data_IF_877501876078
#
_entry.id   IF_877501876078
#
_cell.length_a   1.000
_cell.length_b   1.000
_cell.length_c   1.000
_cell.angle_alpha   90.00
_cell.angle_beta   90.00
_cell.angle_gamma   90.00
#
_symmetry.space_group_name_H-M   'P 1'
#
loop_
_entity.id
_entity.type
_entity.pdbx_description
1 polymer ?
#
# COMPACT_ATOMS: atom_id res chain seq x y z
N UNK A 1 -2.63 -14.27 0.61
CA UNK A 1 -1.68 -13.57 1.10
C UNK A 1 -0.31 -14.86 0.60
N UNK A 2 0.85 -14.21 -0.40
CA UNK A 2 1.84 -14.99 -0.75
C UNK A 2 3.21 -14.39 -0.30
N UNK A 3 3.48 -15.58 0.71
CA UNK A 3 5.05 -15.33 0.68
C UNK A 3 6.37 -16.00 0.20
N UNK A 4 7.01 -14.68 -0.44
CA UNK A 4 8.08 -15.26 -1.77
C UNK A 4 9.97 -15.31 -0.28
N UNK A 5 10.64 -16.62 -0.44
CA UNK A 5 11.52 -16.49 -0.05
C UNK A 5 12.55 -16.43 -1.12
N UNK A 6 13.37 -15.93 -1.34
CA UNK A 6 14.82 -15.21 -2.21
C UNK A 6 15.77 -15.51 -0.83
N UNK A 7 17.14 -16.67 -1.58
CA UNK A 7 18.35 -16.46 -0.55
C UNK A 7 18.99 -16.09 -1.34
N UNK A 8 19.83 -14.53 -1.68
CA UNK A 8 20.69 -14.16 -2.45
C UNK A 8 21.81 -14.96 -1.58
N UNK A 9 22.91 -15.24 -2.64
CA UNK A 9 24.49 -15.76 -2.13
C UNK A 9 24.85 -14.46 -2.87
N UNK A 10 25.39 -13.52 -2.36
CA UNK A 10 26.68 -12.49 -3.08
C UNK A 10 27.06 -11.94 -1.47
N UNK A 11 28.41 -11.84 -1.33
CA UNK A 11 29.23 -11.32 -0.62
C UNK A 11 29.66 -11.13 0.96
N UNK A 12 30.16 -11.81 1.29
CA UNK A 12 30.64 -12.08 2.27
C UNK A 12 31.57 -10.96 2.64
N UNK A 13 31.78 -9.70 3.04
CA UNK A 13 32.11 -8.55 3.04
C UNK A 13 31.85 -7.67 4.49
N UNK A 14 32.49 -7.26 4.94
CA UNK A 14 32.58 -6.22 6.46
C UNK A 14 31.06 -6.48 7.06
N UNK A 15 31.67 -6.89 8.59
CA UNK A 15 30.78 -7.25 9.62
C UNK A 15 30.10 -5.92 10.13
N UNK A 16 29.10 -5.62 9.53
CA UNK A 16 27.85 -5.08 10.24
C UNK A 16 26.87 -5.91 10.04
N UNK A 17 25.66 -6.34 10.68
CA UNK A 17 25.03 -7.47 10.55
C UNK A 17 24.58 -6.86 9.23
N UNK A 18 24.24 -7.78 8.59
CA UNK A 18 23.21 -7.74 7.48
C UNK A 18 22.14 -7.60 7.73
N UNK A 19 21.02 -6.86 7.28
CA UNK A 19 19.72 -6.43 8.16
C UNK A 19 19.13 -7.38 6.33
N UNK A 20 17.77 -8.02 7.37
CA UNK A 20 17.33 -8.78 6.10
C UNK A 20 16.46 -7.58 5.68
N UNK A 21 16.16 -7.89 4.30
CA UNK A 21 15.41 -6.83 3.79
C UNK A 21 13.86 -7.32 3.57
N UNK A 22 12.93 -6.41 3.64
CA UNK A 22 11.37 -6.67 3.28
C UNK A 22 10.86 -5.81 2.32
N UNK A 23 10.34 -6.30 0.95
CA UNK A 23 9.41 -5.60 -0.31
C UNK A 23 8.00 -6.14 0.10
N UNK A 24 7.40 -5.05 0.99
CA UNK A 24 6.06 -5.18 1.38
C UNK A 24 5.26 -4.49 -0.11
N UNK A 25 4.98 -5.41 -1.25
CA UNK A 25 4.35 -5.03 -2.14
C UNK A 25 2.65 -4.65 -1.66
N UNK A 26 2.07 -4.01 -1.82
CA UNK A 26 0.56 -3.45 -1.05
C UNK A 26 -0.35 -2.43 -1.78
N UNK A 27 -1.47 -2.42 -1.68
CA UNK A 27 -1.95 -1.22 -2.54
C UNK A 27 -3.03 -0.84 -1.62
N UNK A 28 -3.06 0.82 -1.47
CA UNK A 28 -3.81 1.89 -0.63
C UNK A 28 -5.27 1.33 -0.16
N UNK A 29 -6.05 0.54 -1.60
CA UNK A 29 -7.40 0.49 -1.08
C UNK A 29 -7.77 -1.15 -1.01
N UNK A 30 -6.55 -2.09 -1.01
CA UNK A 30 -6.43 -3.63 -0.49
C UNK A 30 -6.75 -3.67 0.59
N UNK A 31 -8.08 -4.19 0.83
CA UNK A 31 -8.85 -4.54 1.91
C UNK A 31 -7.89 -5.78 3.08
N UNK A 32 -7.54 -7.00 2.42
CA UNK A 32 -6.32 -7.61 2.80
C UNK A 32 -4.99 -6.92 2.93
N UNK A 33 -4.77 -5.93 2.75
CA UNK A 33 -3.53 -5.15 3.02
C UNK A 33 -3.47 -4.49 4.72
N UNK A 34 -5.23 -3.72 4.69
CA UNK A 34 -5.84 -3.22 5.53
C UNK A 34 -5.67 -4.19 7.36
N UNK A 35 -6.51 -5.58 6.74
CA UNK A 35 -6.60 -6.55 7.53
C UNK A 35 -5.51 -7.27 7.89
N UNK A 36 -3.74 -6.98 7.45
CA UNK A 36 -2.33 -7.53 8.15
C UNK A 36 -2.21 -6.20 8.65
N UNK A 37 -2.31 -5.17 8.57
CA UNK A 37 -1.70 -3.69 8.80
C UNK A 37 -1.47 -3.60 10.70
N UNK A 38 -2.42 -3.93 11.32
CA UNK A 38 -1.90 -4.29 12.79
C UNK A 38 -0.53 -5.52 12.94
N UNK A 39 -1.13 -6.60 12.78
CA UNK A 39 0.48 -7.44 12.40
C UNK A 39 1.73 -7.18 11.57
N UNK A 40 1.67 -6.05 10.61
CA UNK A 40 2.39 -5.63 10.17
C UNK A 40 2.94 -4.45 11.12
N UNK A 41 2.38 -3.84 11.78
CA UNK A 41 2.98 -2.77 12.74
C UNK A 41 3.90 -2.99 13.87
N UNK A 42 3.09 -4.20 14.41
CA UNK A 42 3.57 -5.22 15.31
C UNK A 42 4.68 -5.65 15.21
N UNK A 43 5.40 -6.16 13.82
CA UNK A 43 6.22 -6.79 13.36
C UNK A 43 7.31 -5.96 13.29
N UNK A 44 6.90 -4.29 12.89
CA UNK A 44 7.97 -3.34 12.99
C UNK A 44 8.25 -2.64 14.08
N UNK A 45 7.34 -2.75 15.07
CA UNK A 45 7.82 -2.03 16.41
C UNK A 45 8.78 -3.11 17.47
N UNK A 46 8.89 -4.12 16.89
CA UNK A 46 9.85 -5.72 17.44
C UNK A 46 11.27 -5.64 16.78
N UNK A 47 11.14 -5.43 15.25
CA UNK A 47 11.53 -5.72 15.05
C UNK A 47 12.09 -4.36 13.42
N UNK A 48 12.09 -3.65 13.52
CA UNK A 48 11.48 -2.29 12.67
C UNK A 48 13.39 -2.44 12.88
N UNK A 49 13.97 -2.41 13.74
CA UNK A 49 15.53 -1.96 13.40
C UNK A 49 16.69 -3.16 13.47
N UNK A 50 15.74 -4.28 12.92
CA UNK A 50 16.54 -5.84 12.58
C UNK A 50 16.56 -5.53 11.11
N UNK A 51 15.69 -5.02 10.69
CA UNK A 51 15.16 -5.39 9.03
C UNK A 51 15.08 -3.75 8.50
N UNK A 52 15.02 -4.01 6.97
CA UNK A 52 15.20 -2.48 6.09
C UNK A 52 13.84 -3.00 5.56
N UNK A 53 12.48 -2.66 5.90
CA UNK A 53 11.25 -1.94 5.10
C UNK A 53 11.09 -1.64 4.06
N UNK A 54 11.35 -1.62 3.02
CA UNK A 54 10.14 -1.12 1.97
C UNK A 54 8.65 -1.58 1.31
N UNK A 55 8.03 0.12 1.13
CA UNK A 55 6.67 -0.82 0.02
C UNK A 55 7.08 -0.94 -1.54
N UNK A 56 6.40 -1.35 -2.30
CA UNK A 56 5.70 -1.60 -3.44
C UNK A 56 4.34 -1.06 -3.47
N UNK A 57 3.81 -0.23 -4.40
CA UNK A 57 2.24 0.11 -4.14
C UNK A 57 1.90 -0.50 -5.95
N UNK A 58 1.42 -1.49 -5.83
CA UNK A 58 0.90 -2.22 -6.90
C UNK A 58 -0.19 -2.04 -7.93
N UNK A 59 -1.18 -0.70 -7.96
CA UNK A 59 -1.84 -0.15 -8.35
C UNK A 59 -3.01 -1.64 -8.76
N UNK A 60 -3.91 -2.13 -7.87
CA UNK A 60 -4.80 -2.95 -7.53
C UNK A 60 -6.26 -3.19 -8.97
N UNK A 61 -6.55 -1.51 -8.78
CA UNK A 61 -7.46 -1.16 -9.32
C UNK A 61 -6.77 0.19 -10.24
N UNK A 62 -6.58 -0.23 -11.53
CA UNK A 62 -5.73 0.80 -12.85
C UNK A 62 -7.43 1.77 -13.46
N UNK A 63 -8.26 0.94 -13.44
CA UNK A 63 -9.88 2.01 -13.51
C UNK A 63 -10.25 0.67 -14.01
N UNK A 64 -12.16 0.86 -13.68
CA UNK A 64 -13.09 -0.43 -13.95
C UNK A 64 -13.11 -0.82 -15.29
N UNK A 65 -13.29 -0.09 -16.60
CA UNK A 65 -13.33 -0.24 -17.64
C UNK A 65 -12.38 -1.72 -18.17
N UNK A 66 -12.78 -2.54 -18.65
CA UNK A 66 -12.07 -3.93 -18.48
C UNK A 66 -11.31 -4.63 -17.42
N UNK A 67 -11.54 -3.97 -16.21
CA UNK A 67 -11.20 -4.86 -14.76
C UNK A 67 -12.23 -5.48 -14.57
N UNK A 68 -11.18 -7.06 -14.01
CA UNK A 68 -12.35 -7.95 -13.40
C UNK A 68 -11.60 -8.47 -12.28
N UNK A 69 -11.51 -9.00 -11.50
CA UNK A 69 -10.60 -9.68 -10.38
C UNK A 69 -11.80 -11.07 -10.04
N UNK A 70 -11.39 -12.16 -10.89
CA UNK A 70 -11.95 -13.27 -10.96
C UNK A 70 -12.46 -13.96 -9.98
N UNK A 71 -10.89 -14.23 -8.99
CA UNK A 71 -10.84 -14.72 -8.34
C UNK A 71 -11.54 -14.39 -6.99
N UNK A 72 -12.51 -13.12 -6.74
CA UNK A 72 -12.35 -12.17 -5.74
C UNK A 72 -14.06 -12.51 -6.37
N UNK A 73 -14.38 -12.62 -7.85
CA UNK A 73 -15.70 -12.17 -7.96
C UNK A 73 -16.00 -11.02 -8.69
N UNK A 74 -15.34 -9.76 -8.40
CA UNK A 74 -15.69 -8.34 -8.99
C UNK A 74 -15.44 -7.99 -9.89
N UNK A 75 -16.06 -7.57 -10.61
CA UNK A 75 -16.45 -6.87 -12.18
C UNK A 75 -16.83 -5.10 -11.86
N UNK A 76 -17.48 -4.56 -10.95
CA UNK A 76 -17.46 -3.29 -10.70
C UNK A 76 -17.93 -3.00 -9.44
N UNK A 77 -17.88 -1.66 -8.74
CA UNK A 77 -18.30 -1.18 -7.57
C UNK A 77 -18.91 -1.81 -6.75
N UNK A 78 -20.10 -2.36 -7.12
CA UNK A 78 -20.64 -3.15 -6.68
C UNK A 78 -20.73 -4.32 -6.06
N UNK A 79 -19.57 -4.84 -6.58
CA UNK A 79 -19.09 -6.14 -6.17
C UNK A 79 -18.31 -6.19 -5.20
N UNK A 80 -17.54 -4.97 -4.34
CA UNK A 80 -17.11 -4.53 -3.35
C UNK A 80 -17.26 -4.69 -1.84
N UNK A 81 -18.44 -4.43 -1.76
CA UNK A 81 -18.97 -4.40 -0.49
C UNK A 81 -19.45 -5.87 0.12
N UNK A 82 -19.79 -6.73 -0.44
CA UNK A 82 -19.76 -8.01 0.22
C UNK A 82 -18.76 -8.49 0.40
N UNK A 83 -17.51 -8.04 -0.28
CA UNK A 83 -16.09 -9.01 0.11
C UNK A 83 -15.28 -8.22 1.02
N UNK A 84 -16.00 -6.65 0.60
CA UNK A 84 -15.26 -5.97 2.64
C UNK A 84 -15.34 -6.22 3.88
N UNK A 85 -17.10 -6.90 3.96
CA UNK A 85 -17.64 -7.18 4.51
C UNK A 85 -17.00 -9.04 5.03
N UNK A 86 -16.99 -9.71 4.35
CA UNK A 86 -16.07 -10.97 4.49
C UNK A 86 -15.10 -11.03 4.80
N UNK A 87 -14.30 -9.77 4.39
CA UNK A 87 -12.58 -9.79 4.60
C UNK A 87 -12.86 -9.08 6.21
N UNK A 88 -13.53 -8.09 6.82
CA UNK A 88 -13.72 -7.39 8.17
C UNK A 88 -14.06 -8.36 9.12
N UNK A 89 -15.24 -10.03 8.57
CA UNK A 89 -15.43 -10.49 9.61
C UNK A 89 -14.43 -11.79 9.75
N UNK A 90 -13.91 -12.03 8.87
CA UNK A 90 -12.87 -13.12 8.96
C UNK A 90 -11.48 -12.59 9.48
N UNK A 91 -11.09 -11.36 9.18
CA UNK A 91 -9.73 -11.01 9.92
C UNK A 91 -9.91 -10.12 11.16
N UNK A 92 -11.21 -9.77 11.99
CA UNK A 92 -11.48 -8.88 12.90
C UNK A 92 -10.93 -7.30 12.79
N UNK A 93 -11.13 -6.99 11.41
CA UNK A 93 -10.41 -5.24 11.01
C UNK A 93 -11.77 -5.13 10.96
N UNK A 94 -11.85 -3.53 11.35
CA UNK A 94 -13.19 -3.00 10.96
C UNK A 94 -13.13 -2.51 9.61
N UNK A 95 -14.49 -2.60 8.75
CA UNK A 95 -14.06 -1.79 7.34
C UNK A 95 -15.71 -1.62 7.11
N UNK A 96 -15.88 -0.15 6.85
CA UNK A 96 -17.40 0.47 6.26
C UNK A 96 -17.33 0.07 4.70
N UNK A 97 -17.70 -0.42 3.58
CA UNK A 97 -17.78 -0.43 2.58
C UNK A 97 -18.72 0.51 2.09
N UNK A 98 -19.47 1.38 2.68
CA UNK A 98 -20.52 2.46 2.14
C UNK A 98 -19.63 3.59 1.14
N UNK A 99 -18.51 3.56 1.26
CA UNK A 99 -18.15 4.52 0.32
C UNK A 99 -18.19 4.04 -1.51
N UNK A 100 -18.00 2.63 -1.42
CA UNK A 100 -18.06 2.15 -2.52
C UNK A 100 -19.95 2.51 -3.29
N UNK A 101 -21.02 1.99 -2.43
CA UNK A 101 -22.24 2.63 -2.82
C UNK A 101 -22.28 4.18 -2.84
N UNK A 102 -21.97 5.26 -2.15
CA UNK A 102 -22.23 6.24 -2.25
C UNK A 102 -21.05 7.66 -2.88
N UNK A 103 -19.82 7.47 -3.40
CA UNK A 103 -19.29 7.75 -4.08
C UNK A 103 -17.50 6.37 -4.51
N UNK A 104 -17.98 5.60 -5.25
CA UNK A 104 -17.13 4.78 -5.68
C UNK A 104 -15.66 5.16 -6.41
N UNK A 105 -14.50 4.49 -5.78
CA UNK A 105 -13.52 5.10 -6.17
C UNK A 105 -13.12 4.60 -7.70
N UNK A 106 -12.52 5.60 -8.64
CA UNK A 106 -12.59 5.12 -9.68
C UNK A 106 -11.01 4.47 -9.83
N UNK A 107 -10.34 4.47 -9.06
CA UNK A 107 -8.90 3.87 -9.37
C UNK A 107 -8.28 3.96 -8.42
N UNK A 108 -7.12 3.17 -7.79
CA UNK A 108 -6.37 2.96 -7.02
C UNK A 108 -4.95 3.54 -7.27
N UNK A 109 -4.75 3.97 -8.13
CA UNK A 109 -3.60 4.58 -8.50
C UNK A 109 -2.97 6.70 -8.15
N UNK A 110 -4.42 7.05 -7.78
CA UNK A 110 -4.04 8.33 -7.14
C UNK A 110 -4.28 8.51 -5.61
N UNK A 111 -4.14 7.20 -4.51
CA UNK A 111 -3.96 7.34 -3.48
C UNK A 111 -2.03 6.26 -3.72
N UNK A 112 -1.88 6.08 -4.41
CA UNK A 112 -0.91 5.41 -5.23
C UNK A 112 0.27 6.64 -4.92
N UNK A 113 0.07 7.35 -5.83
CA UNK A 113 1.36 8.18 -6.25
C UNK A 113 0.75 9.21 -5.36
N UNK A 114 -0.28 9.67 -4.59
CA UNK A 114 0.28 10.14 -3.03
C UNK A 114 1.23 9.52 -2.54
N UNK A 115 1.36 8.75 -1.84
CA UNK A 115 2.20 7.84 -1.11
C UNK A 115 3.55 8.44 -1.51
N UNK A 116 4.21 7.79 -2.73
CA UNK A 116 5.06 8.77 -3.16
C UNK A 116 5.34 9.97 -3.49
N UNK A 117 4.39 10.80 -3.36
CA UNK A 117 4.54 12.54 -2.65
C UNK A 117 4.75 12.72 -1.49
N UNK A 118 4.04 11.98 -0.69
CA UNK A 118 4.80 11.88 0.69
C UNK A 118 6.01 11.13 0.80
N UNK A 119 6.42 10.30 0.35
CA UNK A 119 7.98 9.21 0.54
C UNK A 119 9.01 10.61 -0.05
N UNK A 120 8.73 11.29 -1.23
CA UNK A 120 9.55 12.53 -1.51
C UNK A 120 9.30 13.52 -0.39
N UNK A 121 8.54 14.19 0.03
CA UNK A 121 8.47 15.23 1.17
C UNK A 121 8.91 14.91 2.42
N UNK A 122 8.85 13.65 2.72
CA UNK A 122 8.82 13.31 4.02
C UNK A 122 9.03 11.75 4.24
N UNK A 123 10.05 11.12 3.75
CA UNK A 123 10.33 9.72 3.39
C UNK A 123 9.76 9.23 5.13
N UNK A 124 10.23 9.56 6.30
CA UNK A 124 9.71 8.76 7.59
C UNK A 124 8.07 8.58 7.82
N UNK A 125 7.19 9.46 6.90
CA UNK A 125 6.14 9.59 7.12
C UNK A 125 4.93 8.96 6.37
N UNK A 126 6.10 8.12 5.61
CA UNK A 126 5.46 7.21 4.62
C UNK A 126 4.36 5.97 5.48
N UNK A 127 4.40 5.39 6.51
CA UNK A 127 3.52 4.34 6.88
C UNK A 127 2.70 5.33 7.32
N UNK A 128 2.66 6.53 8.14
CA UNK A 128 1.97 7.24 8.75
C UNK A 128 0.77 7.96 8.11
N UNK A 129 1.57 8.03 6.58
CA UNK A 129 0.35 8.44 6.06
C UNK A 129 -0.58 7.88 5.14
N UNK A 130 0.00 6.42 4.94
CA UNK A 130 -0.29 5.38 4.22
C UNK A 130 -1.71 4.76 5.31
N UNK A 131 -1.58 4.32 6.62
CA UNK A 131 -2.10 4.35 7.77
C UNK A 131 -3.33 5.02 7.32
N UNK A 132 -3.53 6.65 7.29
CA UNK A 132 -4.12 7.47 7.64
C UNK A 132 -5.03 8.08 6.66
N UNK A 133 -4.78 7.58 5.31
CA UNK A 133 -5.67 7.36 4.12
C UNK A 133 -5.90 5.74 4.24
N UNK A 134 -5.93 5.26 4.80
CA UNK A 134 -6.36 4.15 4.95
C UNK A 134 -7.86 4.06 6.10
N UNK A 135 -7.43 4.54 7.13
CA UNK A 135 -8.26 5.16 7.83
C UNK A 135 -9.54 5.70 7.48
N UNK A 136 -9.22 6.75 6.68
CA UNK A 136 -10.57 7.80 5.97
C UNK A 136 -10.83 6.71 4.74
N UNK A 137 -10.38 5.60 4.34
CA UNK A 137 -11.32 4.77 3.28
C UNK A 137 -12.01 3.75 3.83
N UNK A 138 -11.54 3.23 4.78
CA UNK A 138 -11.99 1.83 5.65
C UNK A 138 -12.59 2.24 6.68
N UNK A 139 -12.47 3.46 7.75
CA UNK A 139 -13.39 3.43 8.49
C UNK A 139 -14.14 5.12 8.38
N UNK A 140 -14.23 5.82 7.90
CA UNK A 140 -14.65 7.03 7.49
C UNK A 140 -15.49 6.76 5.96
N UNK A 141 -15.18 6.12 5.53
CA UNK A 141 -16.10 5.50 4.11
C UNK A 141 -15.70 6.80 2.87
N UNK A 142 -14.12 7.24 3.08
CA UNK A 142 -13.92 8.54 2.31
C UNK A 142 -13.28 8.28 1.02
N UNK A 143 -13.43 8.74 0.23
CA UNK A 143 -13.09 8.58 -1.37
C UNK A 143 -11.75 9.23 -1.48
N UNK A 144 -10.69 8.17 -0.89
CA UNK A 144 -9.28 7.99 -1.65
C UNK A 144 -8.73 8.81 -2.74
N UNK A 145 -9.73 8.75 -3.77
CA UNK A 145 -9.20 9.03 -4.84
C UNK A 145 -9.38 10.03 -5.45
N UNK A 146 -9.80 10.92 -4.22
CA UNK A 146 -10.29 12.73 -4.52
C UNK A 146 -8.94 13.66 -4.25
N UNK A 147 -8.46 14.44 -4.48
CA UNK A 147 -7.43 15.30 -4.30
C UNK A 147 -7.62 15.68 -2.72
N UNK A 148 -8.72 16.04 -2.82
CA UNK A 148 -8.99 16.84 -1.60
C UNK A 148 -9.05 16.04 -0.39
N UNK A 149 -9.20 14.60 -0.67
CA UNK A 149 -9.32 13.51 0.83
C UNK A 149 -7.78 13.69 1.11
N UNK A 150 -7.05 13.18 -0.10
CA UNK A 150 -5.76 12.95 -0.18
C UNK A 150 -4.87 14.34 0.66
N UNK A 151 -5.17 15.32 0.29
CA UNK A 151 -4.62 16.72 0.80
C UNK A 151 -4.93 16.76 2.55
N UNK A 152 -6.26 16.53 2.90
CA UNK A 152 -6.82 16.60 3.84
C UNK A 152 -6.16 15.41 4.89
N UNK A 153 -5.67 14.04 4.63
CA UNK A 153 -5.28 12.97 5.28
C UNK A 153 -3.66 13.79 5.38
N UNK A 154 -2.69 14.57 4.70
CA UNK A 154 -1.55 14.88 4.61
C UNK A 154 -1.68 16.07 6.08
N UNK A 155 -2.33 16.73 5.67
CA UNK A 155 -2.72 17.81 6.75
C UNK A 155 -3.15 16.98 8.20
N UNK A 156 -3.64 15.61 8.45
CA UNK A 156 -4.24 15.30 9.49
C UNK A 156 -3.08 14.98 10.27
N UNK A 157 -1.44 14.45 9.66
CA UNK A 157 -0.46 13.97 9.91
C UNK A 157 0.47 15.08 9.95
N UNK A 158 0.54 16.05 9.83
CA UNK A 158 0.84 17.56 10.27
C UNK A 158 2.28 17.50 9.30
N UNK A 159 1.83 17.14 7.82
CA UNK A 159 2.04 17.98 6.79
C UNK A 159 1.79 18.70 6.29
N UNK A 160 3.08 19.83 5.69
CA UNK A 160 1.86 20.97 4.80
C UNK A 160 1.11 20.71 3.58
N UNK A 161 -0.15 20.97 3.84
CA UNK A 161 -0.89 20.86 2.75
C UNK A 161 -0.45 21.42 1.42
N UNK A 162 -0.12 22.65 1.21
CA UNK A 162 0.03 23.22 -0.03
C UNK A 162 1.23 22.90 -0.35
N UNK A 163 2.09 21.94 0.27
CA UNK A 163 3.28 21.82 -0.23
C UNK A 163 3.45 20.22 -0.82
N UNK A 164 2.19 19.16 0.05
CA UNK A 164 1.55 17.69 -0.56
C UNK A 164 0.92 18.21 -1.62
N UNK A 165 0.22 19.31 -2.07
CA UNK A 165 -0.63 19.41 -3.31
C UNK A 165 0.34 19.45 -4.37
N UNK A 166 1.56 20.34 -4.41
CA UNK A 166 2.26 20.40 -5.30
C UNK A 166 2.82 19.24 -5.48
N UNK A 167 3.20 18.56 -4.84
CA UNK A 167 4.17 17.41 -4.97
C UNK A 167 3.67 16.06 -5.69
N UNK A 168 1.97 15.56 -4.98
CA UNK A 168 0.81 15.03 -5.76
C UNK A 168 0.61 15.40 -7.35
N UNK A 169 0.71 17.07 -7.49
CA UNK A 169 0.52 17.08 -8.96
C UNK A 169 2.15 17.04 -9.93
N UNK A 170 3.32 16.97 -9.18
CA UNK A 170 4.42 16.62 -9.72
C UNK A 170 4.49 15.58 -10.50
N UNK A 171 5.34 15.62 -11.70
CA UNK A 171 5.83 14.10 -12.38
C UNK A 171 6.34 13.13 -11.97
N UNK A 172 7.45 13.68 -11.10
CA UNK A 172 7.71 12.99 -10.47
C UNK A 172 7.14 11.65 -9.27
N UNK A 173 6.51 12.39 -8.61
CA UNK A 173 5.46 11.48 -8.17
C UNK A 173 5.16 10.00 -9.04
N UNK A 174 4.48 10.68 -10.12
CA UNK A 174 3.65 9.80 -10.96
C UNK A 174 4.83 8.68 -11.87
N UNK A 175 5.87 9.41 -12.12
CA UNK A 175 6.99 8.29 -12.58
C UNK A 175 7.43 7.46 -11.47
N UNK A 176 7.37 7.69 -10.15
CA UNK A 176 7.77 7.07 -9.21
C UNK A 176 6.66 5.89 -8.76
N UNK A 177 5.55 6.38 -8.64
CA UNK A 177 4.30 5.09 -9.29
C UNK A 177 4.44 4.11 -10.08
N UNK A 178 4.73 4.99 -11.43
CA UNK A 178 5.24 4.01 -12.89
C UNK A 178 6.42 2.92 -12.57
N UNK A 179 7.27 3.62 -11.80
CA UNK A 179 8.24 2.73 -11.40
C UNK A 179 8.12 1.26 -10.87
N UNK A 180 7.30 1.57 -9.60
CA UNK A 180 6.55 0.18 -8.78
C UNK A 180 5.38 -0.57 -10.03
N UNK A 181 5.09 0.17 -10.53
CA UNK A 181 4.41 -1.06 -11.32
C UNK A 181 5.44 -1.89 -12.24
N UNK A 182 6.30 -1.42 -12.88
CA UNK A 182 7.58 -2.04 -13.39
C UNK A 182 7.84 -2.74 -12.79
N UNK A 183 8.33 -2.68 -11.58
CA UNK A 183 9.06 -3.58 -10.51
C UNK A 183 8.06 -4.75 -10.24
N UNK A 184 6.59 -4.62 -9.61
CA UNK A 184 5.36 -5.65 -9.78
C UNK A 184 5.65 -6.35 -10.64
N UNK A 185 5.73 -5.83 -12.14
CA UNK A 185 5.72 -6.73 -13.51
C UNK A 185 6.75 -7.63 -13.39
N UNK A 186 8.11 -6.90 -12.78
CA UNK A 186 9.17 -8.16 -13.25
C UNK A 186 9.42 -8.83 -12.19
N UNK A 187 9.03 -8.75 -10.55
CA UNK A 187 9.17 -9.66 -9.39
C UNK A 187 7.35 -10.73 -9.32
N UNK A 188 7.15 -10.76 -11.04
CA UNK A 188 5.60 -11.41 -10.98
C UNK A 188 4.75 -11.40 -10.00
N UNK A 189 4.42 -10.16 -9.03
CA UNK A 189 3.49 -9.88 -8.25
C UNK A 189 2.27 -9.93 -8.83
N UNK A 190 1.50 -11.04 -8.47
CA UNK A 190 0.02 -10.66 -9.11
C UNK A 190 -1.19 -10.10 -7.90
N UNK A 191 -1.00 -10.75 -6.72
CA UNK A 191 -1.85 -9.80 -5.73
C UNK A 191 -1.09 -9.09 -4.38
N UNK A 192 -1.93 -8.79 -3.95
CA UNK A 192 -1.73 -8.37 -2.68
C UNK A 192 -2.77 -8.47 -1.53
N UNK A 193 -1.71 -8.81 0.24
CA UNK A 193 -0.29 -8.07 0.01
C UNK A 193 0.53 -9.23 -0.05
N UNK A 194 1.64 -8.99 -0.77
CA UNK A 194 2.70 -9.86 -0.89
C UNK A 194 4.26 -9.48 -0.42
N UNK A 195 4.48 -10.06 0.47
CA UNK A 195 5.96 -9.85 1.06
C UNK A 195 6.93 -10.57 0.69
N UNK A 196 8.08 -10.82 0.38
CA UNK A 196 9.47 -10.67 -0.57
C UNK A 196 10.53 -10.21 0.34
N UNK A 197 11.07 -11.30 1.25
CA UNK A 197 11.79 -11.24 2.07
C UNK A 197 13.32 -11.88 1.21
N UNK A 198 14.23 -11.11 1.53
CA UNK A 198 15.66 -11.39 1.25
C UNK A 198 16.65 -11.29 2.59
N UNK A 199 17.46 -11.72 2.52
CA UNK A 199 18.23 -12.15 3.69
C UNK A 199 19.80 -12.36 3.65
N UNK A 200 20.77 -11.95 4.44
CA UNK A 200 21.88 -12.91 3.87
C UNK A 200 21.88 -14.62 4.40
N UNK A 201 22.58 -14.86 3.26
CA UNK A 201 22.66 -16.35 3.35
C UNK A 201 23.13 -17.09 4.81
N UNK A 202 22.19 -18.06 4.96
CA UNK A 202 22.73 -18.58 6.46
C UNK A 202 24.17 -19.15 5.75
N UNK A 203 24.96 -19.39 6.67
CA UNK A 203 26.29 -20.15 6.51
C UNK A 203 25.95 -21.76 6.82
#
# INVERSE_FOLDING_TARGET
MTITYEVSREAAGEVGAARARILFATDPICSHCWAMEPAWRRFLYHYGDHVEATHLYGGLLPRWEGFADVGAGIRGPEDIPPHWEEVAERYGQPIDPSVWLTDPLPSSYPPSVAVHAVRALAPDREEDYLRRMRQALFLEARNIARPEVLVACAADIGLDAARFAAALEDPASQAAFAADLEMKARLGIRGFPTLIVTGPASE
#
